data_IF_808113879341
#
_entry.id   IF_808113879341
#
_cell.length_a   1.000
_cell.length_b   1.000
_cell.length_c   1.000
_cell.angle_alpha   90.00
_cell.angle_beta   90.00
_cell.angle_gamma   90.00
#
_symmetry.space_group_name_H-M   'P 1'
#
loop_
_entity.id
_entity.type
_entity.pdbx_description
1 polymer ?
#
# COMPACT_ATOMS: atom_id res chain seq x y z
N UNK A 1 -23.95 -34.43 -12.57
CA UNK A 1 -23.69 -33.23 -12.59
C UNK A 1 -23.08 -32.61 -11.58
N UNK A 2 -21.88 -32.36 -10.87
CA UNK A 2 -21.25 -32.22 -9.23
C UNK A 2 -21.36 -30.53 -9.65
N UNK A 3 -22.08 -29.87 -9.30
CA UNK A 3 -22.39 -28.38 -9.03
C UNK A 3 -21.13 -28.10 -7.65
N UNK A 4 -20.29 -27.04 -7.51
CA UNK A 4 -19.58 -27.02 -6.63
C UNK A 4 -20.38 -26.17 -5.57
N UNK A 5 -20.09 -26.42 -4.20
CA UNK A 5 -20.54 -25.44 -2.94
C UNK A 5 -19.87 -23.82 -3.23
N UNK A 6 -20.73 -22.95 -2.76
CA UNK A 6 -20.69 -21.48 -2.97
C UNK A 6 -18.95 -21.68 -2.01
N UNK A 7 -18.92 -22.18 -1.13
CA UNK A 7 -17.82 -22.14 -0.31
C UNK A 7 -16.56 -22.71 -1.14
N UNK A 8 -16.48 -23.53 -2.07
CA UNK A 8 -15.48 -23.98 -2.81
C UNK A 8 -15.25 -23.44 -4.32
N UNK A 9 -15.92 -22.51 -4.16
CA UNK A 9 -15.96 -21.21 -5.45
C UNK A 9 -15.19 -20.62 -4.87
N UNK A 10 -15.39 -19.78 -3.59
CA UNK A 10 -14.64 -18.69 -3.21
C UNK A 10 -13.34 -19.65 -2.39
N UNK A 11 -13.09 -20.55 -2.35
CA UNK A 11 -11.73 -21.19 -1.95
C UNK A 11 -10.59 -21.01 -2.85
N UNK A 12 -11.39 -21.71 -4.15
CA UNK A 12 -10.92 -21.52 -5.49
C UNK A 12 -10.40 -20.57 -6.13
N UNK A 13 -11.78 -19.27 -6.01
CA UNK A 13 -11.01 -17.65 -6.70
C UNK A 13 -9.94 -17.02 -5.01
N UNK A 14 -9.62 -17.37 -4.23
CA UNK A 14 -9.04 -16.93 -3.13
C UNK A 14 -7.59 -17.69 -3.34
N UNK A 15 -7.41 -18.69 -3.76
CA UNK A 15 -6.76 -19.69 -4.55
C UNK A 15 -5.76 -18.82 -5.53
N UNK A 16 -6.54 -18.56 -6.31
CA UNK A 16 -6.42 -17.89 -7.70
C UNK A 16 -5.24 -16.41 -7.39
N UNK A 17 -6.33 -15.55 -6.46
CA UNK A 17 -5.54 -14.30 -5.66
C UNK A 17 -4.82 -14.65 -5.19
N UNK A 18 -4.44 -15.37 -4.38
CA UNK A 18 -3.28 -15.91 -3.20
C UNK A 18 -2.09 -16.08 -4.37
N UNK A 19 -1.88 -16.86 -5.71
CA UNK A 19 -1.20 -17.30 -6.66
C UNK A 19 -0.93 -16.33 -7.29
N UNK A 20 -1.53 -15.60 -7.80
CA UNK A 20 -1.29 -14.16 -8.60
C UNK A 20 -0.53 -13.52 -7.68
N UNK A 21 -0.79 -12.91 -6.39
CA UNK A 21 -0.10 -12.28 -5.81
C UNK A 21 1.77 -12.89 -5.71
N UNK A 22 1.80 -14.05 -5.29
CA UNK A 22 3.20 -14.82 -4.75
C UNK A 22 3.75 -14.94 -6.01
N UNK A 23 3.58 -15.14 -7.49
CA UNK A 23 4.13 -15.13 -8.81
C UNK A 23 4.56 -13.84 -9.28
N UNK A 24 3.81 -12.67 -9.08
CA UNK A 24 3.93 -11.31 -9.26
C UNK A 24 4.81 -10.54 -8.31
N UNK A 25 5.70 -11.23 -7.40
CA UNK A 25 6.58 -10.95 -6.79
C UNK A 25 5.95 -9.42 -5.28
N UNK A 26 4.66 -10.13 -5.29
CA UNK A 26 4.15 -9.32 -3.84
C UNK A 26 4.65 -10.24 -2.69
N UNK A 27 4.40 -9.75 -1.52
CA UNK A 27 5.23 -10.24 -0.18
C UNK A 27 3.90 -10.16 0.72
N UNK A 28 3.65 -11.32 0.97
CA UNK A 28 2.87 -11.29 1.83
C UNK A 28 3.20 -11.14 4.10
N UNK A 29 2.26 -10.40 4.42
CA UNK A 29 2.50 -9.72 5.58
C UNK A 29 1.16 -9.92 6.33
N UNK A 30 0.83 -10.49 7.39
CA UNK A 30 -0.69 -9.78 8.63
C UNK A 30 -1.61 -9.93 7.40
N UNK A 31 -2.21 -10.10 6.82
CA UNK A 31 -3.06 -10.56 5.74
C UNK A 31 -3.13 -9.38 5.07
N UNK A 32 -2.10 -8.48 4.48
CA UNK A 32 -2.08 -7.99 3.24
C UNK A 32 -1.05 -8.48 2.27
N UNK A 33 -1.05 -8.20 1.63
CA UNK A 33 0.22 -8.50 0.22
C UNK A 33 0.80 -6.69 -0.20
N UNK A 34 1.91 -6.86 -0.08
CA UNK A 34 2.71 -5.70 -0.20
C UNK A 34 3.76 -5.52 -1.90
N UNK A 35 3.66 -4.70 -2.36
CA UNK A 35 4.24 -4.42 -4.08
C UNK A 35 5.57 -3.24 -3.43
N UNK A 36 6.89 -4.29 -3.68
CA UNK A 36 7.44 -2.88 -3.62
C UNK A 36 7.95 -2.48 -5.11
N UNK A 37 8.35 -1.19 -5.41
CA UNK A 37 9.02 -1.20 -6.84
C UNK A 37 10.26 -0.93 -6.77
N UNK A 38 10.55 -1.21 -8.12
CA UNK A 38 11.80 -0.93 -8.72
C UNK A 38 12.15 0.07 -9.03
N UNK A 39 10.79 0.93 -9.70
CA UNK A 39 10.97 1.86 -10.91
C UNK A 39 10.69 2.98 -9.23
N UNK A 40 11.11 4.43 -9.55
CA UNK A 40 11.05 5.69 -8.90
C UNK A 40 9.82 6.63 -10.05
N UNK A 41 9.13 7.10 -9.35
CA UNK A 41 7.63 8.42 -10.00
C UNK A 41 7.16 9.06 -9.42
N UNK A 42 6.17 10.07 -9.70
CA UNK A 42 5.87 11.09 -8.51
C UNK A 42 4.52 10.29 -7.63
N UNK A 43 3.85 10.92 -6.96
CA UNK A 43 3.38 10.44 -5.89
C UNK A 43 1.74 9.61 -6.89
N UNK A 44 1.24 10.23 -7.81
CA UNK A 44 0.19 10.30 -8.36
C UNK A 44 0.33 9.32 -9.24
N UNK A 45 1.26 9.13 -10.12
CA UNK A 45 1.68 8.17 -10.51
C UNK A 45 1.78 6.73 -9.74
N UNK A 46 2.53 6.77 -8.83
CA UNK A 46 2.42 5.78 -8.10
C UNK A 46 1.50 5.34 -7.70
N UNK A 47 0.43 6.26 -7.11
CA UNK A 47 -1.26 5.41 -6.82
C UNK A 47 -1.74 5.14 -7.70
N UNK A 48 -1.90 5.80 -9.08
CA UNK A 48 -2.50 5.11 -10.23
C UNK A 48 -1.75 3.41 -10.50
N UNK A 49 -0.57 3.65 -10.16
CA UNK A 49 -0.05 1.89 -10.62
C UNK A 49 -0.17 0.90 -9.49
N UNK A 50 -0.35 1.21 -8.47
CA UNK A 50 -1.17 0.44 -7.36
C UNK A 50 -2.87 0.00 -7.59
N UNK A 51 -3.11 1.09 -8.26
CA UNK A 51 -4.77 1.10 -8.00
C UNK A 51 -5.38 0.54 -9.42
N UNK A 52 -4.30 0.00 -10.49
CA UNK A 52 -4.43 -0.71 -11.44
C UNK A 52 -4.33 -2.09 -11.46
N UNK A 53 -3.03 -2.42 -10.48
CA UNK A 53 -2.51 -3.71 -9.69
C UNK A 53 -4.13 -4.44 -8.44
N UNK A 54 -4.73 -3.57 -8.53
CA UNK A 54 -5.94 -3.74 -7.45
C UNK A 54 -5.70 -3.53 -6.11
N UNK A 55 -4.97 -2.56 -5.69
CA UNK A 55 -4.41 -2.20 -4.59
C UNK A 55 -4.24 -0.68 -4.12
N UNK A 56 -3.90 0.13 -3.20
CA UNK A 56 -3.46 1.12 -3.39
C UNK A 56 -1.96 1.89 -2.69
N UNK A 57 -1.56 2.64 -2.31
CA UNK A 57 -0.46 2.64 -1.81
C UNK A 57 -0.30 2.23 -0.16
N UNK A 58 0.76 2.01 -0.01
CA UNK A 58 0.92 1.87 1.85
C UNK A 58 0.40 2.33 2.66
N UNK A 59 -0.89 2.12 3.51
CA UNK A 59 -1.62 2.97 5.06
C UNK A 59 -0.42 2.06 5.83
N UNK A 60 0.52 3.04 6.32
CA UNK A 60 0.89 2.63 7.93
C UNK A 60 -0.33 2.77 8.90
N UNK A 61 -1.00 1.31 9.59
CA UNK A 61 -1.36 1.34 9.89
C UNK A 61 -1.21 0.76 11.91
N UNK A 62 -0.19 0.43 11.68
CA UNK A 62 0.79 0.03 13.22
C UNK A 62 2.38 -0.06 13.08
N UNK A 63 2.78 0.32 14.46
CA UNK A 63 4.60 0.12 14.24
C UNK A 63 5.38 -0.84 13.86
N UNK A 64 4.39 -2.48 14.02
CA UNK A 64 4.82 -3.38 13.48
C UNK A 64 4.87 -3.38 11.70
N UNK A 65 3.55 -2.65 11.29
CA UNK A 65 3.50 -2.34 9.71
C UNK A 65 5.09 -1.58 9.99
N UNK A 66 5.07 -0.42 9.81
CA UNK A 66 5.95 0.39 10.03
C UNK A 66 8.03 -0.16 10.18
N UNK A 67 7.76 -1.24 10.55
CA UNK A 67 9.11 -1.87 11.19
C UNK A 67 8.89 -2.98 9.68
N UNK A 68 7.95 -4.03 9.62
CA UNK A 68 8.19 -4.74 8.42
C UNK A 68 8.45 -3.75 7.05
N UNK A 69 7.93 -2.45 6.96
CA UNK A 69 7.85 -1.95 5.59
C UNK A 69 9.21 -1.08 5.58
N UNK A 70 10.21 -0.93 6.65
CA UNK A 70 11.95 -0.42 6.99
C UNK A 70 12.45 -2.01 6.51
N UNK A 71 12.14 -2.92 6.57
CA UNK A 71 13.05 -4.63 6.30
C UNK A 71 12.74 -5.05 4.52
N UNK A 72 11.71 -4.07 3.85
CA UNK A 72 11.28 -4.56 2.61
C UNK A 72 11.73 -3.65 1.57
N UNK A 73 11.87 -2.38 1.91
CA UNK A 73 12.26 -1.00 1.16
C UNK A 73 13.66 -1.13 1.63
N UNK A 74 14.52 -2.11 2.01
CA UNK A 74 15.66 -1.97 2.00
C UNK A 74 16.58 -0.52 2.09
N UNK A 75 16.42 0.26 2.73
CA UNK A 75 16.60 1.77 3.39
C UNK A 75 16.19 2.45 2.46
N UNK A 76 15.27 2.29 1.01
CA UNK A 76 15.08 3.60 0.59
C UNK A 76 13.61 4.12 0.76
N UNK A 77 14.22 5.09 0.54
CA UNK A 77 12.64 6.30 0.82
C UNK A 77 11.62 5.73 -0.17
N UNK A 78 10.84 5.30 0.54
CA UNK A 78 9.72 5.69 -0.82
C UNK A 78 8.22 6.03 -0.27
N UNK A 79 7.11 6.33 -1.75
CA UNK A 79 6.07 7.05 -0.94
C UNK A 79 4.82 5.74 -0.56
N UNK A 80 4.46 6.54 0.30
CA UNK A 80 3.31 6.34 1.42
C UNK A 80 1.92 6.27 0.99
N UNK A 81 0.84 6.08 1.27
CA UNK A 81 -0.55 6.64 1.24
C UNK A 81 -1.17 7.89 1.74
N UNK A 82 -0.36 8.82 2.45
CA UNK A 82 -0.26 10.10 2.95
C UNK A 82 -0.34 11.32 2.12
N UNK A 83 -1.10 12.13 2.50
CA UNK A 83 -0.67 13.37 1.37
C UNK A 83 -1.89 14.59 1.65
N UNK A 84 -1.65 15.96 1.98
CA UNK A 84 -2.41 16.71 2.25
C UNK A 84 -2.80 17.69 1.05
N UNK A 85 -2.74 16.85 -0.09
CA UNK A 85 -2.63 18.11 -1.49
C UNK A 85 -3.94 18.36 -1.67
N UNK A 86 -5.07 17.56 -1.51
CA UNK A 86 -6.56 18.31 -1.53
C UNK A 86 -6.79 19.62 -0.77
N UNK A 87 -6.17 19.46 0.51
CA UNK A 87 -6.39 20.56 1.74
C UNK A 87 -5.14 20.84 2.51
N UNK A 88 -4.67 21.48 2.10
CA UNK A 88 -3.39 22.21 2.55
C UNK A 88 -3.53 22.46 4.67
N UNK A 89 -2.72 21.09 5.04
CA UNK A 89 -3.08 20.88 6.66
C UNK A 89 -3.60 20.14 7.10
N UNK A 90 -4.12 19.26 6.29
CA UNK A 90 -5.18 18.28 6.29
C UNK A 90 -4.99 17.08 5.71
N UNK A 91 -4.19 16.08 6.24
CA UNK A 91 -3.69 14.73 6.20
C UNK A 91 -4.38 13.87 5.97
N UNK A 92 -4.87 13.50 4.84
CA UNK A 92 -5.38 12.23 4.44
C UNK A 92 -4.82 10.70 4.23
N UNK A 93 -5.18 9.83 4.56
CA UNK A 93 -4.47 8.46 3.67
C UNK A 93 -5.31 8.40 2.60
N UNK A 94 -5.02 7.52 1.78
CA UNK A 94 -5.41 6.79 0.50
C UNK A 94 -6.83 6.46 0.84
N UNK A 95 -7.45 5.93 1.82
CA UNK A 95 -8.80 5.49 1.89
C UNK A 95 -9.93 6.76 2.68
N UNK A 96 -9.06 7.94 2.45
CA UNK A 96 -9.82 8.93 3.17
C UNK A 96 -9.79 9.61 4.94
N UNK A 97 -9.60 8.31 5.06
CA UNK A 97 -9.11 8.80 6.54
C UNK A 97 -8.01 9.59 7.17
N UNK A 98 -8.70 10.65 8.00
CA UNK A 98 -7.66 12.04 8.47
C UNK A 98 -6.20 11.49 9.29
N UNK A 99 -5.43 11.74 9.08
CA UNK A 99 -4.17 12.30 9.99
C UNK A 99 -4.05 13.40 10.44
N UNK A 100 -4.13 13.71 12.14
CA UNK A 100 -3.70 14.85 12.69
C UNK A 100 -2.05 15.01 12.69
N UNK A 101 -1.61 15.64 11.87
CA UNK A 101 0.17 15.63 12.20
C UNK A 101 0.56 16.66 11.88
N UNK A 102 1.64 17.67 11.43
CA UNK A 102 2.20 18.70 11.88
C UNK A 102 3.36 18.59 10.84
N UNK A 103 3.36 18.54 9.58
CA UNK A 103 4.26 18.45 8.18
C UNK A 103 3.92 19.53 7.54
N UNK A 104 4.99 19.84 6.62
CA UNK A 104 5.09 21.10 5.99
C UNK A 104 5.43 21.25 4.88
N UNK A 105 4.61 20.28 3.96
CA UNK A 105 4.67 19.60 2.76
C UNK A 105 3.34 18.78 2.23
N UNK A 106 3.66 18.33 1.00
CA UNK A 106 2.05 17.62 0.56
C UNK A 106 2.12 16.54 0.69
N UNK A 107 3.34 15.32 0.54
CA UNK A 107 3.20 14.40 0.15
C UNK A 107 3.91 13.49 1.36
N UNK A 108 3.98 12.36 1.64
CA UNK A 108 5.04 11.63 2.73
C UNK A 108 5.29 10.52 2.30
N UNK A 109 6.97 10.37 2.06
CA UNK A 109 7.98 9.57 1.95
C UNK A 109 8.42 8.63 3.26
N UNK A 110 8.23 7.42 3.13
CA UNK A 110 8.66 6.82 4.68
C UNK A 110 10.30 6.36 4.23
N UNK A 111 10.76 7.02 5.31
CA UNK A 111 12.54 6.56 5.13
C UNK A 111 13.18 5.55 6.37
N UNK A 112 14.07 4.96 6.52
CA UNK A 112 14.52 4.19 7.44
C UNK A 112 14.64 4.05 9.02
N UNK A 113 14.32 6.01 8.99
CA UNK A 113 14.01 6.68 10.31
C UNK A 113 13.08 7.58 10.92
N UNK A 114 12.15 7.75 9.96
CA UNK A 114 10.91 8.73 10.24
C UNK A 114 10.30 8.47 8.12
N UNK A 115 9.21 9.12 8.61
CA UNK A 115 8.11 9.60 7.90
C UNK A 115 9.12 11.38 7.46
N UNK A 116 8.94 11.82 6.23
CA UNK A 116 9.21 12.63 6.04
C UNK A 116 8.35 13.47 4.98
N UNK A 117 7.78 14.49 4.90
CA UNK A 117 7.13 15.55 3.74
C UNK A 117 8.15 15.65 2.86
N UNK A 118 6.97 16.07 1.58
CA UNK A 118 8.06 16.66 0.43
C UNK A 118 7.39 16.55 -0.97
N UNK A 119 7.66 17.19 -1.74
CA UNK A 119 6.75 17.88 -2.87
C UNK A 119 6.18 16.31 -3.78
N UNK A 120 5.27 16.29 -3.95
CA UNK A 120 4.23 15.21 -4.43
C UNK A 120 5.24 15.32 -6.00
N UNK A 121 5.97 15.48 -6.62
CA UNK A 121 6.31 15.49 -7.77
C UNK A 121 7.85 15.11 -8.16
N UNK A 122 8.18 14.84 -6.59
CA UNK A 122 9.35 14.19 -6.98
C UNK A 122 9.62 12.71 -7.11
N UNK A 123 10.55 12.15 -7.57
CA UNK A 123 10.46 10.35 -7.54
C UNK A 123 11.01 9.79 -6.86
N UNK A 124 10.46 9.05 -6.19
CA UNK A 124 10.50 7.52 -5.25
C UNK A 124 10.09 6.64 -5.67
N UNK A 125 11.04 5.31 -5.05
CA UNK A 125 10.01 4.18 -5.09
C UNK A 125 8.82 4.31 -4.40
N UNK A 126 7.93 2.98 -4.27
CA UNK A 126 6.42 3.03 -3.80
C UNK A 126 6.68 1.60 -3.22
N UNK A 127 5.20 1.79 -2.33
CA UNK A 127 4.53 0.14 -1.69
C UNK A 127 3.00 0.34 -1.97
N UNK A 128 2.80 -0.73 -2.84
CA UNK A 128 0.93 -0.80 -3.06
C UNK A 128 1.36 -1.96 -1.58
N UNK A 129 -0.49 -1.67 -1.00
CA UNK A 129 -0.79 -2.26 -0.32
C UNK A 129 -2.12 -2.93 -0.99
N UNK A 130 -2.32 -4.44 -0.67
CA UNK A 130 -3.57 -5.18 -0.68
C UNK A 130 -4.25 -5.78 0.51
N UNK A 131 -5.02 -4.98 1.33
CA UNK A 131 -5.78 -5.64 2.30
C UNK A 131 -7.04 -6.89 2.02
N UNK A 132 -6.77 -7.83 2.67
CA UNK A 132 -7.32 -9.20 2.47
C UNK A 132 -8.73 -9.52 3.22
N UNK A 133 -8.37 -8.83 4.50
CA UNK A 133 -9.34 -8.68 5.81
C UNK A 133 -10.27 -8.18 5.39
N UNK A 134 -10.84 -7.28 4.62
CA UNK A 134 -12.17 -7.28 4.22
C UNK A 134 -12.93 -8.40 2.96
N UNK A 135 -12.38 -9.14 2.92
CA UNK A 135 -12.50 -10.18 1.85
C UNK A 135 -13.25 -11.66 2.98
N UNK A 136 -11.68 -11.55 3.24
CA UNK A 136 -11.89 -12.30 4.63
C UNK A 136 -13.23 -12.67 5.78
N UNK A 137 -13.56 -11.22 6.02
CA UNK A 137 -14.54 -11.36 7.05
C UNK A 137 -16.14 -11.24 6.47
N UNK A 138 -16.36 -11.64 5.06
CA UNK A 138 -17.39 -11.35 4.35
C UNK A 138 -17.91 -12.99 4.18
#
# INVERSE_FOLDING_TARGET
TTQSTPEKLLLEELKNELWNFTHNGWIYYKFSFYYVSTEMKNWTENRINCMERGADLLMINSTEEQEFMKKIACSSSVWIGLTDADEEGIWKWVNGSTLTSGFWSNCVVSSSISWADTQCNYTYKWICENNILPVVLV
#
